data_IF_116094925449
#
_entry.id   IF_116094925449
#
_cell.length_a   1.000
_cell.length_b   1.000
_cell.length_c   1.000
_cell.angle_alpha   90.00
_cell.angle_beta   90.00
_cell.angle_gamma   90.00
#
_symmetry.space_group_name_H-M   'P 1'
#
loop_
_entity.id
_entity.type
_entity.pdbx_description
1 polymer ?
#
# COMPACT_ATOMS: atom_id res chain seq x y z
N UNK A 1 -11.11 -2.80 16.71
CA UNK A 1 -10.17 -1.60 15.94
C UNK A 1 -9.11 -2.33 15.40
N UNK A 2 -9.18 -1.71 13.88
CA UNK A 2 -7.85 -2.61 13.51
C UNK A 2 -6.78 -1.25 13.36
N UNK A 3 -5.88 -1.07 14.52
CA UNK A 3 -4.91 -0.05 14.38
C UNK A 3 -4.02 -0.31 13.66
N UNK A 4 -3.55 -0.17 12.34
CA UNK A 4 -2.45 0.01 11.30
C UNK A 4 -1.40 0.63 11.58
N UNK A 5 -0.11 0.41 11.04
CA UNK A 5 1.26 0.69 11.28
C UNK A 5 1.26 2.00 11.47
N UNK A 6 0.48 2.56 10.46
CA UNK A 6 0.93 4.30 9.74
C UNK A 6 -0.19 4.99 11.17
N UNK A 7 -0.92 4.46 11.66
CA UNK A 7 -1.66 5.19 12.78
C UNK A 7 -0.73 5.73 13.86
N UNK A 8 0.49 4.35 14.17
CA UNK A 8 1.13 4.17 15.33
C UNK A 8 2.69 5.50 15.00
N UNK A 9 2.81 4.98 13.53
CA UNK A 9 4.19 5.93 13.30
C UNK A 9 3.35 7.68 13.13
N UNK A 10 2.18 8.03 12.97
CA UNK A 10 1.74 9.37 12.40
C UNK A 10 1.73 9.83 14.02
N UNK A 11 1.25 8.97 15.06
CA UNK A 11 1.08 9.63 16.59
C UNK A 11 2.21 9.63 17.39
N UNK A 12 3.67 8.84 16.86
CA UNK A 12 4.68 8.90 17.06
C UNK A 12 5.64 10.39 16.90
N UNK A 13 5.01 10.21 15.54
CA UNK A 13 5.67 11.57 14.92
C UNK A 13 5.00 13.04 15.22
N UNK A 14 3.89 12.95 16.37
CA UNK A 14 3.24 13.49 16.83
C UNK A 14 2.42 14.74 15.79
N UNK A 15 1.61 13.76 14.62
CA UNK A 15 1.59 14.49 13.18
C UNK A 15 -0.35 14.70 13.51
N UNK A 16 -1.17 15.13 13.11
CA UNK A 16 -2.18 14.81 12.79
C UNK A 16 -2.72 14.02 11.72
N UNK A 17 -3.92 13.74 11.43
CA UNK A 17 -4.20 13.30 9.93
C UNK A 17 -4.06 14.27 8.76
N UNK A 18 -5.01 15.64 9.51
CA UNK A 18 -4.66 16.43 8.20
C UNK A 18 -3.21 16.98 7.61
N UNK A 19 -2.48 16.86 8.70
CA UNK A 19 -1.27 17.13 8.68
C UNK A 19 -0.39 15.84 7.43
N UNK A 20 -0.77 14.43 7.67
CA UNK A 20 -0.75 13.63 7.02
C UNK A 20 -0.96 13.43 5.24
N UNK A 21 -2.47 13.76 5.78
CA UNK A 21 -2.80 14.03 4.27
C UNK A 21 -2.51 15.17 3.56
N UNK A 22 -2.02 16.24 3.79
CA UNK A 22 -1.61 17.91 3.57
C UNK A 22 0.19 16.98 2.74
N UNK A 23 0.79 16.83 3.78
CA UNK A 23 1.81 16.52 3.57
C UNK A 23 2.60 15.27 2.17
N UNK A 24 1.34 14.23 2.11
CA UNK A 24 1.34 13.44 1.29
C UNK A 24 0.64 13.44 -0.27
N UNK A 25 0.09 14.92 -0.25
CA UNK A 25 -0.71 15.46 -1.37
C UNK A 25 -2.33 14.64 -1.20
N UNK A 26 -3.01 14.16 -0.33
CA UNK A 26 -3.87 13.30 -0.40
C UNK A 26 -5.27 13.73 0.42
N UNK A 27 -6.35 13.39 0.23
CA UNK A 27 -7.13 14.03 0.92
C UNK A 27 -7.38 13.45 2.56
N UNK A 28 -8.12 13.72 3.34
CA UNK A 28 -8.05 12.98 5.23
C UNK A 28 -9.10 12.23 4.88
N UNK A 29 -9.83 12.06 4.33
CA UNK A 29 -10.72 10.54 3.88
C UNK A 29 -9.98 9.52 3.62
N UNK A 30 -8.90 10.26 2.45
CA UNK A 30 -7.73 8.99 2.20
C UNK A 30 -7.07 7.90 3.14
N UNK A 31 -6.93 8.98 4.10
CA UNK A 31 -5.77 8.64 5.15
C UNK A 31 -6.33 7.94 6.37
N UNK A 32 -8.50 8.45 6.32
CA UNK A 32 -8.88 7.47 7.10
C UNK A 32 -8.91 6.50 6.27
N UNK A 33 -9.33 5.69 5.71
CA UNK A 33 -9.26 4.71 4.70
C UNK A 33 -7.94 3.97 4.94
N UNK A 34 -6.91 4.14 4.49
CA UNK A 34 -5.63 3.78 4.56
C UNK A 34 -5.83 3.38 6.25
N UNK A 35 -5.86 4.26 7.23
CA UNK A 35 -5.67 3.71 8.89
C UNK A 35 -6.69 2.66 9.08
N UNK A 36 -7.78 2.66 8.04
CA UNK A 36 -9.05 1.47 8.48
C UNK A 36 -8.08 0.27 8.09
N UNK A 37 -7.39 0.14 7.22
CA UNK A 37 -6.91 -1.04 6.62
C UNK A 37 -6.97 -1.44 5.69
N UNK A 38 -8.20 -0.48 4.68
CA UNK A 38 -8.60 -0.66 3.27
C UNK A 38 -7.80 -0.52 2.15
N UNK A 39 -7.60 -1.83 1.17
CA UNK A 39 -6.89 -1.36 0.17
C UNK A 39 -6.69 -0.17 -0.77
N UNK A 40 -5.03 0.17 -0.86
CA UNK A 40 -5.44 1.04 -1.66
C UNK A 40 -4.45 1.13 -2.22
N UNK A 41 -4.24 2.29 -3.35
CA UNK A 41 -3.01 2.03 -4.71
C UNK A 41 -1.76 2.25 -4.20
N UNK A 42 -1.19 1.63 -5.40
CA UNK A 42 0.46 1.77 -4.58
C UNK A 42 1.07 3.02 -5.03
N UNK A 43 0.41 4.01 -5.46
CA UNK A 43 0.40 5.75 -5.63
C UNK A 43 0.74 6.23 -4.40
N UNK A 44 -0.28 5.80 -3.96
CA UNK A 44 -1.28 6.61 -2.66
C UNK A 44 -0.03 5.66 -1.73
N UNK A 45 0.18 4.68 -1.66
CA UNK A 45 1.42 4.13 -0.47
C UNK A 45 2.48 4.31 -0.67
N UNK A 46 3.31 4.73 -1.71
CA UNK A 46 4.25 5.99 -1.90
C UNK A 46 4.49 7.19 -1.41
N UNK A 47 3.16 7.71 -1.71
CA UNK A 47 2.89 9.31 -1.05
C UNK A 47 2.95 9.29 0.39
N UNK A 48 2.16 8.36 1.13
CA UNK A 48 2.32 8.07 2.23
C UNK A 48 3.80 7.90 2.69
N UNK A 49 4.19 7.06 2.40
CA UNK A 49 5.84 6.18 2.94
C UNK A 49 6.63 7.63 2.46
N UNK A 50 6.32 8.16 1.37
CA UNK A 50 7.17 9.43 1.46
C UNK A 50 7.18 10.88 2.54
N UNK A 51 5.82 11.09 2.76
CA UNK A 51 5.38 12.21 3.77
C UNK A 51 5.50 11.32 5.17
N UNK A 52 5.67 10.04 5.51
CA UNK A 52 6.30 9.56 6.63
C UNK A 52 7.47 9.49 7.21
N UNK A 53 8.31 9.89 5.55
CA UNK A 53 10.21 9.73 5.76
C UNK A 53 10.49 8.39 5.57
N UNK A 54 9.41 7.35 5.19
CA UNK A 54 10.04 6.23 5.07
C UNK A 54 10.26 5.42 3.71
N UNK A 55 11.02 4.68 3.52
CA UNK A 55 11.87 3.95 1.96
C UNK A 55 10.07 3.09 1.71
N UNK A 56 10.53 3.04 0.25
CA UNK A 56 9.37 2.29 -0.15
C UNK A 56 9.40 0.43 0.13
N UNK A 57 10.58 0.13 0.92
CA UNK A 57 10.77 -0.86 1.95
C UNK A 57 10.12 -1.02 2.45
N UNK A 58 9.48 -0.08 3.43
CA UNK A 58 8.98 -0.11 4.90
C UNK A 58 7.73 -0.32 3.86
N UNK A 59 7.09 -0.77 3.43
CA UNK A 59 6.03 -0.76 2.87
C UNK A 59 4.81 -1.81 3.64
N UNK A 60 5.25 -3.08 3.91
CA UNK A 60 5.04 -3.98 3.59
C UNK A 60 4.83 -4.27 5.22
N UNK A 61 5.70 -4.05 6.34
CA UNK A 61 5.53 -3.72 7.53
C UNK A 61 4.68 -2.74 8.06
N UNK A 62 4.51 -1.70 7.19
CA UNK A 62 3.61 0.22 7.79
C UNK A 62 2.27 -0.56 7.40
N UNK A 63 2.25 -0.79 6.18
CA UNK A 63 0.51 -1.24 5.73
C UNK A 63 0.40 -2.89 5.51
N UNK A 64 1.22 -3.61 6.88
CA UNK A 64 0.90 -4.93 6.68
C UNK A 64 -0.82 -5.18 7.40
N UNK A 65 -1.65 -5.40 6.43
CA UNK A 65 -2.94 -6.07 6.40
C UNK A 65 -3.21 -6.59 5.32
N UNK A 66 -2.80 -7.44 4.84
CA UNK A 66 -3.05 -8.67 3.17
C UNK A 66 -3.40 -7.61 2.26
N UNK A 67 -1.88 -7.17 1.49
CA UNK A 67 -1.70 -7.61 -0.20
C UNK A 67 -2.06 -8.70 -0.77
N UNK A 68 -3.16 -9.29 -0.82
CA UNK A 68 -3.49 -10.56 -1.86
C UNK A 68 -2.67 -10.07 -3.30
N UNK A 69 -2.24 -8.99 -3.92
CA UNK A 69 -2.08 -8.41 -4.95
C UNK A 69 -0.76 -9.23 -5.26
N UNK A 70 1.15 -9.05 -4.81
CA UNK A 70 1.71 -9.29 -4.74
C UNK A 70 1.89 -11.20 -4.78
N UNK A 71 0.67 -11.94 -4.39
CA UNK A 71 0.78 -13.57 -4.94
C UNK A 71 0.40 -13.64 -6.55
N UNK A 72 -0.47 -12.63 -6.87
CA UNK A 72 -0.65 -13.19 -8.72
C UNK A 72 0.91 -12.61 -9.76
N UNK A 73 1.42 -12.15 -9.58
CA UNK A 73 2.91 -11.94 -10.16
C UNK A 73 3.59 -13.25 -10.92
N UNK A 74 3.40 -14.31 -9.75
CA UNK A 74 4.14 -15.62 -10.06
C UNK A 74 3.56 -16.76 -10.97
N UNK A 75 1.86 -16.26 -11.57
CA UNK A 75 1.68 -17.53 -12.51
C UNK A 75 1.88 -17.03 -13.82
N UNK A 76 2.44 -16.24 -14.12
CA UNK A 76 2.96 -15.34 -15.97
C UNK A 76 4.37 -16.55 -16.65
N UNK A 77 5.01 -17.49 -15.88
CA UNK A 77 5.76 -18.45 -16.22
C UNK A 77 5.33 -19.65 -16.54
N UNK A 78 4.17 -19.93 -16.77
CA UNK A 78 3.30 -21.13 -17.52
C UNK A 78 3.32 -20.75 -19.22
N UNK A 79 4.29 -20.51 -19.81
CA UNK A 79 3.82 -20.88 -21.30
C UNK A 79 3.31 -22.14 -21.74
N UNK A 80 2.27 -22.68 -22.27
CA UNK A 80 1.68 -23.66 -22.55
C UNK A 80 2.69 -24.17 -23.68
N UNK A 81 3.67 -25.26 -23.79
CA UNK A 81 4.03 -26.11 -24.85
C UNK A 81 3.10 -26.47 -26.24
N UNK A 82 3.31 -25.94 -27.02
CA UNK A 82 2.42 -26.13 -28.35
C UNK A 82 1.26 -26.23 -28.37
N UNK A 83 1.12 -25.41 -29.36
CA UNK A 83 -0.32 -25.54 -30.46
C UNK A 83 0.44 -26.01 -31.73
N UNK A 84 -0.11 -27.09 -31.96
CA UNK A 84 0.34 -27.52 -33.80
C UNK A 84 -0.91 -27.06 -34.09
N UNK A 85 -1.02 -26.14 -35.15
CA UNK A 85 -1.78 -26.16 -36.24
C UNK A 85 -1.87 -27.27 -37.23
N UNK A 86 -2.82 -28.12 -37.22
CA UNK A 86 -3.58 -29.29 -37.85
C UNK A 86 -3.30 -28.55 -39.33
N UNK A 87 -2.56 -29.23 -39.89
CA UNK A 87 -2.28 -29.32 -41.36
C UNK A 87 -1.67 -30.77 -42.38
#
# INVERSE_FOLDING_TARGET
>A
MAITGVRRIREGLMMSKAELARKAGLSTLTIDRVEAGKTCRLDTKRKILQALGLKVSDKESVFACKQPEDALAAVAAQSPPGYEPLR
#
